data_IF_917778335846
#
_entry.id   IF_917778335846
#
_cell.length_a   1.000
_cell.length_b   1.000
_cell.length_c   1.000
_cell.angle_alpha   90.00
_cell.angle_beta   90.00
_cell.angle_gamma   90.00
#
_symmetry.space_group_name_H-M   'P 1'
#
loop_
_entity.id
_entity.type
_entity.pdbx_description
1 polymer ?
#
# COMPACT_ATOMS: atom_id res chain seq x y z
N UNK A 1 -19.07 0.42 12.66
CA UNK A 1 -19.88 1.68 12.59
C UNK A 1 -20.79 1.76 11.14
N UNK A 2 -21.97 1.65 10.78
CA UNK A 2 -22.18 1.38 9.17
C UNK A 2 -22.79 2.68 9.08
N UNK A 3 -22.15 3.46 8.33
CA UNK A 3 -22.43 4.75 7.37
C UNK A 3 -24.22 4.28 6.95
N UNK A 4 -24.80 5.24 7.39
CA UNK A 4 -26.54 5.06 6.95
C UNK A 4 -26.10 5.23 5.16
N UNK A 5 -26.54 4.69 4.48
CA UNK A 5 -26.95 5.15 3.22
C UNK A 5 -27.53 6.57 2.90
N UNK A 6 -26.97 7.43 1.82
CA UNK A 6 -27.66 8.52 1.93
C UNK A 6 -28.52 8.55 1.66
N UNK A 7 -29.52 9.50 2.33
CA UNK A 7 -30.65 9.29 1.86
C UNK A 7 -31.21 10.63 0.89
N UNK A 8 -32.29 10.54 0.19
CA UNK A 8 -32.28 11.43 -1.22
C UNK A 8 -32.55 12.51 -0.84
N UNK A 9 -31.95 13.09 -1.12
CA UNK A 9 -31.50 14.82 -0.77
C UNK A 9 -32.92 15.64 -1.71
N UNK A 10 -33.33 16.41 -0.64
CA UNK A 10 -34.96 16.89 -1.93
C UNK A 10 -34.71 17.70 -2.78
N UNK A 11 -35.61 17.38 -3.89
CA UNK A 11 -35.11 17.53 -5.44
C UNK A 11 -35.58 19.45 -4.88
N UNK A 12 -34.49 19.85 -6.06
CA UNK A 12 -34.20 21.09 -6.12
C UNK A 12 -35.73 21.29 -7.44
N UNK A 13 -37.05 21.88 -7.19
CA UNK A 13 -37.76 22.21 -8.06
C UNK A 13 -36.92 23.39 -8.65
N UNK A 14 -36.58 23.05 -10.14
CA UNK A 14 -36.67 24.16 -11.22
C UNK A 14 -35.97 23.58 -12.70
N UNK A 15 -36.48 22.47 -13.20
CA UNK A 15 -36.74 22.30 -14.31
C UNK A 15 -37.62 21.22 -15.12
N UNK A 16 -38.55 21.81 -16.05
CA UNK A 16 -39.54 21.56 -16.17
C UNK A 16 -39.89 19.72 -16.44
N UNK A 17 -40.45 18.85 -15.97
CA UNK A 17 -40.96 17.65 -16.40
C UNK A 17 -40.78 16.97 -17.72
N UNK A 18 -41.14 17.59 -18.59
CA UNK A 18 -40.88 17.77 -20.44
C UNK A 18 -39.44 18.23 -20.63
N UNK A 19 -38.63 18.69 -19.96
CA UNK A 19 -36.85 18.37 -20.33
C UNK A 19 -36.09 17.19 -19.91
N UNK A 20 -36.69 16.64 -19.13
CA UNK A 20 -36.30 15.18 -18.40
C UNK A 20 -37.07 14.38 -19.33
N UNK A 21 -38.39 14.46 -19.57
CA UNK A 21 -39.10 13.40 -20.41
C UNK A 21 -38.21 13.59 -21.88
N UNK A 22 -38.12 14.85 -22.56
CA UNK A 22 -37.49 14.75 -24.08
C UNK A 22 -35.79 14.86 -24.21
N UNK A 23 -35.66 14.62 -22.77
CA UNK A 23 -34.32 13.92 -22.75
C UNK A 23 -34.30 12.07 -23.02
N UNK A 24 -35.12 11.91 -21.98
CA UNK A 24 -35.48 10.34 -21.81
C UNK A 24 -35.95 10.37 -23.21
N UNK A 25 -36.36 10.49 -24.40
CA UNK A 25 -37.30 10.13 -25.60
C UNK A 25 -35.87 10.13 -26.31
N UNK A 26 -35.45 10.89 -26.47
CA UNK A 26 -33.61 11.24 -26.98
C UNK A 26 -32.96 10.11 -27.47
N UNK A 27 -32.57 9.85 -25.91
CA UNK A 27 -31.40 8.93 -25.73
C UNK A 27 -31.72 7.82 -25.09
N UNK A 28 -33.16 7.36 -25.00
CA UNK A 28 -34.09 6.14 -24.32
C UNK A 28 -35.00 5.93 -24.84
N UNK A 29 -35.69 6.00 -26.89
CA UNK A 29 -36.73 6.09 -27.31
C UNK A 29 -37.28 4.61 -27.05
N UNK A 30 -37.01 3.17 -26.65
CA UNK A 30 -37.29 2.42 -26.26
C UNK A 30 -38.21 2.15 -25.06
N UNK A 31 -37.57 2.84 -23.57
CA UNK A 31 -37.19 2.69 -22.68
C UNK A 31 -36.96 3.94 -21.95
N UNK A 32 -37.83 5.59 -22.25
CA UNK A 32 -37.76 6.27 -21.62
C UNK A 32 -38.09 7.03 -20.41
N UNK A 33 -38.96 5.67 -19.48
CA UNK A 33 -38.81 5.37 -18.14
C UNK A 33 -37.53 4.94 -17.57
N UNK A 34 -36.61 4.37 -18.24
CA UNK A 34 -35.91 3.45 -17.61
C UNK A 34 -34.61 4.71 -16.49
N UNK A 35 -34.81 4.22 -15.43
CA UNK A 35 -34.24 4.46 -13.84
C UNK A 35 -32.52 5.53 -14.87
N UNK A 36 -31.80 4.66 -15.11
CA UNK A 36 -30.51 5.11 -15.62
C UNK A 36 -30.58 6.64 -16.42
N UNK A 37 -31.52 6.34 -17.38
CA UNK A 37 -31.46 7.69 -17.99
C UNK A 37 -31.92 8.58 -17.48
N UNK A 38 -32.64 9.11 -16.77
CA UNK A 38 -33.37 9.62 -16.06
C UNK A 38 -32.47 10.23 -14.56
N UNK A 39 -31.48 9.59 -13.76
CA UNK A 39 -30.78 9.56 -13.25
C UNK A 39 -29.42 10.19 -13.67
N UNK A 40 -28.84 9.75 -14.92
CA UNK A 40 -28.28 10.86 -15.84
C UNK A 40 -28.77 12.05 -16.26
N UNK A 41 -29.70 12.34 -16.30
CA UNK A 41 -30.16 13.75 -16.47
C UNK A 41 -29.89 14.52 -15.34
N UNK A 42 -30.52 13.94 -14.02
CA UNK A 42 -30.35 14.24 -12.93
C UNK A 42 -29.00 15.25 -12.65
N UNK A 43 -28.06 13.81 -12.30
CA UNK A 43 -26.81 13.41 -12.90
C UNK A 43 -26.43 14.35 -13.83
N UNK A 44 -26.22 15.39 -14.70
CA UNK A 44 -25.48 16.12 -15.54
C UNK A 44 -26.51 17.27 -15.33
N UNK A 45 -27.65 17.39 -14.92
CA UNK A 45 -27.92 18.73 -14.37
C UNK A 45 -27.70 19.53 -13.25
N UNK A 46 -27.24 18.40 -12.38
CA UNK A 46 -26.55 18.93 -10.89
C UNK A 46 -25.38 19.14 -11.14
N UNK A 47 -24.48 19.56 -12.49
CA UNK A 47 -22.93 19.73 -11.95
C UNK A 47 -22.73 20.70 -11.29
N UNK A 48 -21.55 21.12 -10.31
CA UNK A 48 -21.73 21.81 -9.58
C UNK A 48 -20.26 23.20 -10.40
N UNK A 49 -20.48 24.28 -9.71
CA UNK A 49 -19.84 25.55 -10.25
C UNK A 49 -18.80 25.53 -9.54
N UNK A 50 -18.99 25.71 -8.58
CA UNK A 50 -18.16 26.14 -7.29
C UNK A 50 -18.12 25.20 -6.15
N UNK A 51 -16.89 25.23 -5.57
CA UNK A 51 -16.08 24.41 -4.10
C UNK A 51 -15.59 23.14 -4.99
N UNK A 52 -14.54 22.65 -3.88
CA UNK A 52 -14.07 21.31 -4.25
C UNK A 52 -14.84 19.52 -3.70
N UNK A 53 -15.34 20.03 -2.57
CA UNK A 53 -15.80 19.04 -2.06
C UNK A 53 -17.50 18.92 -2.78
N UNK A 54 -18.47 19.31 -3.22
CA UNK A 54 -19.14 19.52 -4.51
C UNK A 54 -18.60 18.98 -5.58
N UNK A 55 -17.36 19.51 -5.83
CA UNK A 55 -17.44 18.52 -7.22
C UNK A 55 -16.79 17.34 -6.80
N UNK A 56 -16.12 16.96 -6.00
CA UNK A 56 -16.15 15.40 -5.74
C UNK A 56 -17.09 14.97 -5.19
N UNK A 57 -18.29 15.21 -4.21
CA UNK A 57 -19.45 14.29 -4.07
C UNK A 57 -20.15 14.18 -5.57
N UNK A 58 -20.06 15.05 -6.47
CA UNK A 58 -20.67 15.11 -7.91
C UNK A 58 -20.01 13.56 -8.15
N UNK A 59 -18.65 13.69 -8.53
CA UNK A 59 -17.47 12.65 -9.21
C UNK A 59 -17.96 11.74 -8.15
N UNK A 60 -18.46 11.33 -6.74
CA UNK A 60 -18.92 10.28 -6.16
C UNK A 60 -20.65 9.83 -6.60
N UNK A 61 -20.91 10.37 -7.36
CA UNK A 61 -21.96 10.30 -7.60
C UNK A 61 -22.45 10.21 -8.68
N UNK A 62 -21.56 10.51 -9.64
CA UNK A 62 -21.32 9.80 -11.25
C UNK A 62 -20.46 8.06 -10.86
N UNK A 63 -19.58 8.36 -10.15
CA UNK A 63 -19.28 6.67 -9.95
C UNK A 63 -20.18 5.66 -9.52
N UNK A 64 -21.12 6.27 -8.23
CA UNK A 64 -22.20 5.13 -8.12
C UNK A 64 -23.13 4.60 -8.68
N UNK A 65 -23.45 6.05 -10.00
CA UNK A 65 -24.27 5.93 -11.20
C UNK A 65 -24.16 5.01 -11.77
N UNK A 66 -22.24 4.91 -12.10
CA UNK A 66 -21.98 3.89 -12.94
C UNK A 66 -21.90 2.44 -12.68
N UNK A 67 -21.75 2.33 -11.52
CA UNK A 67 -21.91 1.01 -10.30
C UNK A 67 -23.13 0.60 -9.68
N UNK A 68 -24.15 1.13 -10.31
CA UNK A 68 -25.47 0.57 -10.59
C UNK A 68 -25.73 -0.84 -11.11
N UNK A 69 -26.23 -1.95 -10.47
CA UNK A 69 -26.31 -3.55 -11.10
C UNK A 69 -27.56 -3.08 -12.10
N UNK A 70 -28.56 -2.66 -11.91
CA UNK A 70 -29.10 -2.33 -13.06
C UNK A 70 -28.62 -1.28 -14.50
N UNK A 71 -28.73 -2.81 -15.49
CA UNK A 71 -27.82 -2.70 -16.61
C UNK A 71 -28.50 -1.73 -17.26
N UNK A 72 -28.20 -0.59 -18.60
CA UNK A 72 -28.40 0.13 -19.83
C UNK A 72 -28.85 -0.72 -20.61
N UNK A 73 -29.16 -2.01 -20.75
CA UNK A 73 -29.17 -2.90 -22.28
C UNK A 73 -30.63 -2.42 -22.51
N UNK A 74 -31.61 -2.16 -22.69
CA UNK A 74 -32.94 -1.74 -23.01
C UNK A 74 -32.40 -0.20 -23.90
N UNK A 75 -31.13 0.44 -23.47
CA UNK A 75 -30.90 1.66 -24.28
C UNK A 75 -29.99 1.64 -25.57
N UNK A 76 -29.40 0.44 -25.66
CA UNK A 76 -28.45 -0.17 -27.04
C UNK A 76 -28.61 -0.40 -27.46
N UNK A 77 -28.09 0.13 -29.24
CA UNK A 77 -28.71 -1.22 -30.10
C UNK A 77 -28.46 -2.83 -30.03
N UNK A 78 -29.30 -3.72 -30.24
CA UNK A 78 -29.32 -5.14 -30.19
C UNK A 78 -27.90 -5.44 -31.61
N UNK A 79 -26.53 -5.54 -30.27
CA UNK A 79 -25.37 -6.42 -30.73
C UNK A 79 -24.49 -6.80 -30.31
N UNK A 80 -25.10 -6.36 -28.91
CA UNK A 80 -23.98 -7.00 -27.93
C UNK A 80 -24.34 -8.19 -26.69
N UNK A 81 -23.92 -8.90 -26.62
CA UNK A 81 -24.29 -10.28 -25.13
C UNK A 81 -24.71 -9.05 -23.74
N UNK A 82 -24.91 -9.97 -23.05
CA UNK A 82 -25.04 -9.18 -21.49
C UNK A 82 -24.02 -8.51 -21.33
N UNK A 83 -23.77 -7.80 -21.42
CA UNK A 83 -22.46 -6.70 -20.81
C UNK A 83 -22.80 -6.68 -19.47
N UNK A 84 -20.95 -6.36 -18.46
CA UNK A 84 -21.77 -5.66 -17.35
C UNK A 84 -22.46 -4.13 -16.95
N UNK A 85 -23.19 -3.94 -16.06
CA UNK A 85 -23.75 -2.84 -16.09
C UNK A 85 -22.94 -1.34 -16.11
N UNK A 86 -21.76 -1.79 -15.66
CA UNK A 86 -21.13 -0.69 -15.69
C UNK A 86 -20.89 -0.27 -17.07
N UNK A 87 -20.26 -1.14 -18.41
CA UNK A 87 -20.10 -0.83 -19.67
C UNK A 87 -21.35 -0.44 -19.82
N UNK A 88 -22.65 -1.21 -20.03
CA UNK A 88 -23.80 -0.21 -20.99
C UNK A 88 -23.85 1.00 -20.14
N UNK A 89 -23.61 1.48 -19.16
CA UNK A 89 -24.33 2.47 -18.73
C UNK A 89 -23.26 3.53 -18.81
N UNK A 90 -21.65 3.32 -18.75
CA UNK A 90 -20.56 4.18 -19.26
C UNK A 90 -20.88 4.32 -20.71
N UNK A 91 -20.81 3.25 -21.53
CA UNK A 91 -21.30 3.35 -23.24
C UNK A 91 -22.70 4.84 -23.38
N UNK A 92 -23.88 4.75 -22.44
CA UNK A 92 -24.69 5.77 -22.07
C UNK A 92 -24.49 7.00 -22.13
N UNK A 93 -23.42 7.06 -20.83
CA UNK A 93 -22.92 8.66 -20.28
C UNK A 93 -22.61 8.90 -21.70
N UNK A 94 -21.19 7.89 -22.01
CA UNK A 94 -20.35 8.64 -24.23
C UNK A 94 -21.21 9.10 -24.98
N UNK A 95 -22.49 8.36 -24.94
CA UNK A 95 -23.35 8.92 -25.98
C UNK A 95 -24.15 10.13 -25.78
N UNK A 96 -24.32 10.42 -24.84
CA UNK A 96 -25.05 11.80 -23.65
C UNK A 96 -24.18 12.93 -24.28
N UNK A 97 -22.66 12.47 -23.80
CA UNK A 97 -21.74 13.71 -23.65
C UNK A 97 -21.52 14.12 -24.97
N UNK A 98 -21.59 13.09 -26.06
CA UNK A 98 -20.81 12.97 -27.58
C UNK A 98 -22.41 14.01 -28.08
N UNK A 99 -23.29 13.95 -27.85
CA UNK A 99 -24.40 14.65 -28.83
C UNK A 99 -24.99 15.62 -28.00
N UNK A 100 -24.83 15.91 -26.89
CA UNK A 100 -25.26 17.21 -26.20
C UNK A 100 -23.75 18.07 -25.55
N UNK A 101 -23.19 19.22 -26.24
CA UNK A 101 -22.34 20.36 -25.79
C UNK A 101 -22.96 20.69 -24.68
N UNK A 102 -23.76 21.37 -24.70
CA UNK A 102 -24.55 21.32 -23.24
C UNK A 102 -24.40 20.85 -21.95
N UNK A 103 -24.09 19.55 -22.07
CA UNK A 103 -24.14 18.39 -20.82
C UNK A 103 -22.48 18.24 -20.81
N UNK A 104 -21.96 17.96 -22.03
CA UNK A 104 -20.01 17.90 -21.94
C UNK A 104 -19.43 19.33 -21.22
N UNK A 105 -19.57 20.45 -21.71
CA UNK A 105 -18.73 21.91 -20.84
C UNK A 105 -19.00 21.86 -19.59
N UNK A 106 -19.89 21.80 -18.43
CA UNK A 106 -20.07 21.49 -17.59
C UNK A 106 -19.57 20.52 -16.61
N UNK A 107 -19.22 19.69 -17.85
CA UNK A 107 -18.13 17.97 -16.78
C UNK A 107 -17.20 18.17 -16.94
N UNK A 108 -16.50 18.63 -18.29
CA UNK A 108 -15.01 18.95 -18.65
C UNK A 108 -14.70 19.67 -18.21
N UNK A 109 -15.26 20.93 -17.37
CA UNK A 109 -14.62 21.82 -16.94
C UNK A 109 -14.42 21.84 -15.07
N UNK A 110 -15.46 20.77 -14.41
CA UNK A 110 -15.79 20.19 -13.58
C UNK A 110 -14.55 19.34 -13.04
N UNK A 111 -14.07 18.43 -14.37
CA UNK A 111 -12.80 17.25 -14.58
C UNK A 111 -11.35 18.40 -14.54
N UNK A 112 -11.88 18.99 -15.21
CA UNK A 112 -10.73 20.06 -14.91
C UNK A 112 -10.09 21.04 -13.71
N UNK A 113 -11.12 21.54 -13.29
CA UNK A 113 -11.23 21.88 -11.41
C UNK A 113 -10.67 21.15 -10.63
N UNK A 114 -11.46 19.85 -11.09
CA UNK A 114 -10.99 18.31 -9.74
C UNK A 114 -9.41 18.07 -10.16
N UNK A 115 -8.57 18.03 -11.01
CA UNK A 115 -7.89 17.91 -11.50
C UNK A 115 -6.73 18.58 -11.40
N UNK A 116 -6.69 20.38 -11.07
CA UNK A 116 -6.38 21.12 -10.73
C UNK A 116 -6.14 20.97 -9.49
N UNK A 117 -6.87 20.88 -8.45
CA UNK A 117 -6.79 21.29 -7.42
C UNK A 117 -6.27 19.86 -6.21
N UNK A 118 -6.30 18.90 -7.42
CA UNK A 118 -5.72 17.38 -6.84
C UNK A 118 -4.18 17.25 -6.78
N UNK A 119 -3.32 16.59 -6.14
CA UNK A 119 -2.41 16.09 -6.63
C UNK A 119 -2.03 14.90 -6.43
N UNK A 120 -1.20 14.09 -7.61
CA UNK A 120 -1.17 12.99 -8.12
C UNK A 120 -0.29 12.15 -7.43
N UNK A 121 0.73 13.08 -6.90
CA UNK A 121 2.05 12.55 -6.71
C UNK A 121 2.19 11.66 -5.47
N UNK A 122 1.49 12.02 -4.28
CA UNK A 122 1.33 10.86 -3.03
C UNK A 122 0.65 9.24 -3.71
N UNK A 123 -0.50 9.55 -4.99
CA UNK A 123 -0.54 8.37 -5.05
C UNK A 123 0.23 7.67 -5.98
N UNK A 124 0.66 8.17 -6.94
CA UNK A 124 1.79 7.25 -7.75
C UNK A 124 2.83 6.56 -7.19
N UNK A 125 3.48 7.75 -5.94
CA UNK A 125 4.68 7.47 -5.63
C UNK A 125 5.13 7.06 -4.03
N UNK A 126 3.68 6.81 -3.47
CA UNK A 126 3.66 6.30 -1.84
C UNK A 126 2.61 5.20 -1.08
N UNK A 127 1.31 5.41 -2.33
CA UNK A 127 0.51 4.12 -2.22
C UNK A 127 1.13 3.00 -2.13
N UNK A 128 1.09 2.39 -1.39
CA UNK A 128 1.62 0.60 -1.47
C UNK A 128 2.59 0.35 -1.15
N UNK A 129 3.64 1.26 -0.77
CA UNK A 129 4.70 0.91 -0.31
C UNK A 129 5.39 1.27 0.65
N UNK A 130 5.98 0.36 1.67
CA UNK A 130 6.50 0.37 2.89
C UNK A 130 6.81 1.75 3.48
N UNK A 131 6.46 2.36 4.57
CA UNK A 131 6.91 3.75 5.40
C UNK A 131 8.07 3.34 6.10
N UNK A 132 8.96 4.25 5.46
CA UNK A 132 10.70 3.94 5.81
C UNK A 132 10.72 3.68 6.81
N UNK A 133 10.11 3.76 8.20
CA UNK A 133 10.06 3.82 9.61
C UNK A 133 10.73 2.24 10.41
N UNK A 134 11.37 1.81 8.91
CA UNK A 134 11.15 0.29 9.94
C UNK A 134 9.73 -0.76 9.54
N UNK A 135 9.61 -1.79 10.29
CA UNK A 135 8.90 -2.52 10.41
C UNK A 135 7.68 -2.08 11.77
N UNK A 136 8.65 -2.14 12.85
CA UNK A 136 7.94 -1.61 13.73
C UNK A 136 7.38 0.32 14.16
N UNK A 137 8.18 0.60 13.08
CA UNK A 137 7.98 2.05 12.70
C UNK A 137 6.08 2.09 12.34
N UNK A 138 6.40 0.84 10.88
CA UNK A 138 5.11 0.96 9.93
C UNK A 138 3.82 0.18 10.97
N UNK A 139 4.15 -0.77 11.53
CA UNK A 139 2.86 -1.49 12.15
C UNK A 139 2.37 -0.18 13.01
N UNK A 140 3.17 0.42 14.27
CA UNK A 140 2.46 1.45 15.09
C UNK A 140 2.17 2.40 14.96
N UNK A 141 2.61 2.88 13.29
CA UNK A 141 2.00 4.01 13.01
C UNK A 141 0.40 3.83 12.39
N UNK A 142 0.20 2.16 11.59
CA UNK A 142 -1.04 2.27 11.00
C UNK A 142 -1.60 1.87 12.22
N UNK A 143 -1.59 1.34 13.18
CA UNK A 143 -2.11 1.30 14.73
C UNK A 143 -2.81 2.63 15.11
N UNK A 144 -1.76 3.74 14.94
CA UNK A 144 -2.56 4.96 15.50
C UNK A 144 -3.41 5.88 14.55
N UNK A 145 -2.89 4.91 13.24
CA UNK A 145 -4.09 5.34 12.04
C UNK A 145 -5.67 4.84 12.50
N UNK A 146 -5.52 4.11 13.27
CA UNK A 146 -6.47 2.68 13.29
C UNK A 146 -7.45 3.41 14.37
N UNK A 147 -6.55 3.75 15.37
CA UNK A 147 -7.11 5.02 17.03
C UNK A 147 -7.44 5.93 16.66
N UNK A 148 -6.78 6.33 15.84
CA UNK A 148 -7.00 8.18 15.30
C UNK A 148 -6.86 8.77 14.35
N UNK A 149 -8.32 8.17 13.38
CA UNK A 149 -8.32 8.43 12.01
C UNK A 149 -7.91 10.30 11.71
N UNK A 150 -6.71 10.41 11.18
CA UNK A 150 -6.76 11.77 10.36
C UNK A 150 -8.03 12.19 9.58
N UNK A 151 -7.82 13.53 9.61
CA UNK A 151 -8.82 14.52 8.35
C UNK A 151 -8.77 14.02 7.56
N UNK A 152 -9.70 13.82 6.47
CA UNK A 152 -9.14 13.72 4.85
C UNK A 152 -8.76 14.80 4.16
N UNK A 153 -7.91 14.51 3.66
CA UNK A 153 -7.12 15.29 3.04
C UNK A 153 -7.56 15.28 1.63
N UNK A 154 -8.89 16.42 0.99
CA UNK A 154 -9.52 16.56 -0.01
C UNK A 154 -8.92 16.61 -1.48
N UNK A 155 -7.55 17.64 -1.10
CA UNK A 155 -6.60 17.71 -2.37
C UNK A 155 -5.56 16.51 -2.59
N UNK A 156 -5.87 15.23 -2.00
CA UNK A 156 -5.02 13.76 -2.42
C UNK A 156 -5.69 13.55 -3.26
N UNK A 157 -5.41 13.00 -4.07
CA UNK A 157 -6.24 12.61 -5.55
C UNK A 157 -6.20 10.21 -4.80
N UNK A 158 -4.63 9.98 -3.65
CA UNK A 158 -4.87 8.65 -3.30
C UNK A 158 -6.29 9.15 -2.16
N UNK A 159 -6.77 9.90 -1.17
CA UNK A 159 -7.69 10.03 -1.03
C UNK A 159 -8.81 9.87 -1.35
N UNK A 160 -9.27 10.63 -2.76
CA UNK A 160 -10.07 11.07 -3.74
C UNK A 160 -10.45 9.22 -4.25
N UNK A 161 -8.92 8.35 -4.35
CA UNK A 161 -9.48 6.99 -4.83
C UNK A 161 -9.81 6.29 -4.23
N UNK A 162 -9.72 6.41 -2.69
CA UNK A 162 -10.07 5.55 -1.16
C UNK A 162 -11.55 6.01 -1.49
N UNK A 163 -12.07 7.41 -1.45
CA UNK A 163 -13.16 7.80 -1.60
C UNK A 163 -14.51 7.06 -2.63
N UNK A 164 -14.07 7.31 -3.86
CA UNK A 164 -14.45 6.61 -4.63
C UNK A 164 -14.22 5.16 -4.74
N UNK A 165 -13.85 4.32 -4.41
CA UNK A 165 -13.35 2.93 -4.40
C UNK A 165 -13.17 2.39 -3.16
N UNK A 166 -14.45 2.49 -1.99
CA UNK A 166 -14.54 2.16 -0.51
C UNK A 166 -13.60 0.49 -0.13
N UNK A 167 -14.04 -0.33 -1.28
CA UNK A 167 -13.94 -2.05 -0.59
C UNK A 167 -12.57 -2.96 -1.73
N UNK A 168 -12.27 -3.51 -1.03
CA UNK A 168 -11.06 -4.23 -1.83
C UNK A 168 -11.63 -4.49 -3.26
N UNK A 169 -12.50 -5.10 -3.31
CA UNK A 169 -13.34 -5.47 -4.34
C UNK A 169 -13.41 -4.41 -5.53
N UNK A 170 -13.53 -3.30 -5.35
CA UNK A 170 -13.24 -2.35 -6.42
C UNK A 170 -12.44 -2.06 -7.53
N UNK A 171 -11.21 -2.64 -7.14
CA UNK A 171 -10.05 -3.01 -7.96
C UNK A 171 -10.49 -3.64 -9.10
N UNK A 172 -10.71 -4.94 -8.66
CA UNK A 172 -11.43 -6.02 -9.67
C UNK A 172 -12.25 -5.41 -10.74
N UNK A 173 -13.46 -4.47 -10.54
CA UNK A 173 -14.22 -3.44 -10.98
C UNK A 173 -13.16 -2.93 -12.01
N UNK A 174 -12.70 -2.19 -11.48
CA UNK A 174 -12.20 -1.07 -12.23
C UNK A 174 -11.37 -1.72 -13.24
N UNK A 175 -10.54 -2.94 -13.12
CA UNK A 175 -9.77 -3.68 -14.25
C UNK A 175 -11.11 -4.36 -15.18
N UNK A 176 -11.93 -4.38 -15.10
CA UNK A 176 -13.01 -4.97 -15.89
C UNK A 176 -13.55 -3.90 -16.70
N UNK A 177 -13.09 -2.66 -16.46
CA UNK A 177 -13.72 -1.88 -17.44
C UNK A 177 -13.28 -1.89 -19.18
N UNK A 178 -13.92 -1.53 -20.01
CA UNK A 178 -13.32 -1.68 -21.32
C UNK A 178 -12.46 -0.38 -21.67
N UNK A 179 -11.02 -0.34 -21.83
CA UNK A 179 -10.34 0.80 -22.24
C UNK A 179 -10.70 2.01 -23.08
N UNK A 180 -11.27 1.11 -24.26
CA UNK A 180 -12.05 2.24 -25.42
C UNK A 180 -12.98 3.51 -24.75
N UNK A 181 -14.04 2.89 -24.38
CA UNK A 181 -15.16 4.01 -23.81
C UNK A 181 -14.54 4.99 -23.03
N UNK A 182 -13.31 4.55 -22.10
CA UNK A 182 -12.69 5.54 -21.41
C UNK A 182 -11.79 6.48 -21.77
N UNK A 183 -11.11 5.76 -22.71
CA UNK A 183 -10.23 7.15 -23.92
C UNK A 183 -11.12 7.98 -24.70
N UNK A 184 -12.05 7.55 -25.47
CA UNK A 184 -13.38 8.79 -25.49
C UNK A 184 -13.58 9.19 -24.54
N UNK A 185 -14.06 9.27 -23.34
CA UNK A 185 -14.38 9.76 -22.68
C UNK A 185 -13.34 10.95 -22.12
N UNK A 186 -12.11 10.30 -22.12
CA UNK A 186 -11.15 11.15 -21.62
C UNK A 186 -10.70 12.31 -22.46
N UNK A 187 -10.94 11.94 -24.05
CA UNK A 187 -10.92 12.64 -25.55
C UNK A 187 -11.65 13.84 -25.12
N UNK A 188 -12.95 13.63 -24.54
CA UNK A 188 -13.93 14.54 -24.61
C UNK A 188 -14.03 15.50 -23.84
N UNK A 189 -13.26 15.01 -22.66
CA UNK A 189 -12.89 15.99 -21.62
C UNK A 189 -11.90 16.56 -21.37
N UNK A 190 -11.20 16.18 -22.25
CA UNK A 190 -9.75 17.24 -22.24
C UNK A 190 -10.15 18.90 -22.79
N UNK A 191 -10.92 19.18 -23.72
CA UNK A 191 -10.96 20.45 -23.93
C UNK A 191 -11.84 21.15 -23.38
N UNK A 192 -11.42 22.65 -23.54
CA UNK A 192 -11.67 24.03 -23.08
C UNK A 192 -12.04 24.92 -23.59
N UNK A 193 -12.88 25.82 -23.77
CA UNK A 193 -12.94 27.49 -24.60
C UNK A 193 -11.97 28.11 -23.50
N UNK A 194 -11.44 28.08 -22.36
CA UNK A 194 -10.84 29.39 -21.50
C UNK A 194 -9.04 28.39 -21.43
N UNK A 195 -8.28 28.91 -21.98
CA UNK A 195 -6.84 29.30 -21.50
C UNK A 195 -6.81 30.02 -20.41
N UNK A 196 -5.55 29.96 -19.27
CA UNK A 196 -4.48 28.29 -19.79
C UNK A 196 -5.10 27.45 -18.27
N UNK A 197 -5.86 26.58 -19.14
CA UNK A 197 -6.25 25.34 -17.95
C UNK A 197 -4.85 24.26 -18.56
N UNK A 198 -4.43 23.82 -17.91
CA UNK A 198 -3.96 22.14 -18.30
C UNK A 198 -4.38 21.36 -18.38
N UNK A 199 -4.37 20.43 -19.38
CA UNK A 199 -5.61 19.55 -19.98
C UNK A 199 -5.16 18.10 -18.41
N UNK A 200 -6.65 17.87 -18.30
CA UNK A 200 -6.45 16.64 -17.39
C UNK A 200 -5.59 15.38 -17.58
N UNK A 201 -5.10 14.98 -18.81
CA UNK A 201 -4.68 14.30 -18.74
C UNK A 201 -2.77 14.86 -18.87
N UNK A 202 -2.54 16.03 -18.63
CA UNK A 202 -1.30 16.79 -18.83
C UNK A 202 -1.45 16.65 -17.16
N UNK A 203 -1.83 16.87 -16.30
CA UNK A 203 -1.97 16.95 -14.86
C UNK A 203 -1.70 15.41 -14.66
N UNK A 204 -1.86 14.73 -14.86
CA UNK A 204 -2.25 13.10 -14.45
C UNK A 204 -0.33 12.72 -15.19
N UNK A 205 -0.10 12.93 -16.03
CA UNK A 205 1.46 12.97 -16.90
C UNK A 205 2.55 13.54 -15.70
N UNK A 206 2.37 15.07 -15.84
CA UNK A 206 3.32 15.60 -14.38
C UNK A 206 3.22 14.90 -13.08
N UNK A 207 2.13 14.32 -12.76
CA UNK A 207 2.56 13.15 -11.62
C UNK A 207 3.01 12.52 -11.47
N UNK A 208 2.57 11.56 -12.76
CA UNK A 208 3.75 10.45 -13.19
C UNK A 208 4.86 10.88 -13.06
N UNK A 209 5.18 11.56 -13.82
CA UNK A 209 6.99 12.07 -13.64
C UNK A 209 7.18 12.96 -12.83
N UNK A 210 6.98 13.29 -11.91
CA UNK A 210 7.16 13.61 -10.93
C UNK A 210 7.16 12.36 -9.48
N UNK A 211 6.43 11.49 -9.54
CA UNK A 211 6.51 10.54 -8.87
C UNK A 211 7.79 9.48 -9.35
N UNK A 212 7.92 9.95 -10.96
CA UNK A 212 9.26 8.44 -11.02
C UNK A 212 10.88 8.96 -10.30
N UNK A 213 10.70 10.52 -10.41
CA UNK A 213 11.56 11.49 -10.29
C UNK A 213 11.95 11.28 -8.39
N UNK A 214 11.13 10.94 -7.54
CA UNK A 214 10.58 10.97 -6.41
C UNK A 214 11.23 9.32 -6.00
N UNK A 215 10.66 8.65 -6.73
CA UNK A 215 10.81 7.20 -6.56
C UNK A 215 11.97 6.76 -6.70
N UNK A 216 13.04 6.97 -7.86
CA UNK A 216 14.42 7.18 -8.05
C UNK A 216 15.75 7.70 -6.90
N UNK A 217 14.92 9.38 -6.50
CA UNK A 217 15.77 9.51 -5.64
C UNK A 217 16.04 8.50 -3.84
N UNK A 218 14.62 8.05 -3.44
CA UNK A 218 14.41 7.32 -2.93
C UNK A 218 15.10 6.16 -2.83
N UNK A 219 14.51 5.51 -3.90
CA UNK A 219 15.06 4.09 -4.01
C UNK A 219 17.00 4.30 -4.03
N UNK A 220 17.22 5.24 -4.87
CA UNK A 220 18.82 5.29 -4.91
C UNK A 220 19.49 5.37 -3.34
N UNK A 221 18.67 6.44 -2.23
CA UNK A 221 19.00 6.38 -1.45
C UNK A 221 18.80 4.89 -0.53
N UNK A 222 18.20 4.46 -0.88
CA UNK A 222 17.74 2.77 0.24
C UNK A 222 19.11 1.70 -0.84
N UNK A 223 19.13 2.01 -1.78
CA UNK A 223 20.27 0.96 -2.38
C UNK A 223 21.66 1.35 -1.91
N UNK A 224 22.30 2.61 -1.84
CA UNK A 224 23.65 3.33 -1.36
C UNK A 224 23.57 3.11 0.21
N UNK A 225 22.86 2.49 0.66
CA UNK A 225 23.09 2.43 2.46
C UNK A 225 24.53 1.58 2.28
N UNK A 226 25.29 1.64 3.74
CA UNK A 226 26.39 0.87 3.76
C UNK A 226 26.36 -0.84 3.54
N UNK A 227 24.92 -1.26 4.61
CA UNK A 227 24.44 -2.48 4.89
C UNK A 227 24.42 -3.14 3.57
N UNK A 228 24.13 -2.41 2.85
CA UNK A 228 23.55 -2.93 1.14
C UNK A 228 24.74 -3.00 0.46
N UNK A 229 25.57 -2.16 0.20
CA UNK A 229 26.60 -2.17 -0.03
C UNK A 229 28.33 -2.78 -0.03
N UNK A 230 28.25 -3.31 1.49
CA UNK A 230 29.06 -4.36 1.79
C UNK A 230 28.84 -6.00 1.56
N UNK A 231 27.75 -5.92 1.46
CA UNK A 231 26.83 -7.10 0.88
C UNK A 231 27.18 -7.61 -0.82
N UNK A 232 27.34 -6.16 -1.29
CA UNK A 232 28.31 -6.37 -2.81
C UNK A 232 29.20 -5.55 -3.24
N UNK A 233 30.46 -5.99 -2.66
CA UNK A 233 31.52 -5.45 -2.51
C UNK A 233 32.35 -5.13 -4.49
N UNK A 234 31.95 -6.04 -5.02
CA UNK A 234 32.39 -6.08 -6.44
C UNK A 234 31.92 -4.73 -7.13
N UNK A 235 30.73 -4.40 -7.05
CA UNK A 235 30.50 -3.32 -7.62
C UNK A 235 31.08 -1.86 -6.85
N UNK A 236 31.58 -1.21 -7.59
CA UNK A 236 32.17 0.22 -7.24
C UNK A 236 31.16 1.26 -7.19
N UNK A 237 31.53 1.92 -6.50
CA UNK A 237 30.61 2.67 -6.13
C UNK A 237 29.78 3.42 -6.69
N UNK A 238 30.69 3.93 -8.27
CA UNK A 238 30.31 4.65 -9.48
C UNK A 238 29.58 4.05 -10.70
N UNK A 239 30.01 2.77 -9.65
CA UNK A 239 29.22 1.82 -10.97
C UNK A 239 27.86 1.44 -10.46
N UNK A 240 27.67 1.67 -9.48
CA UNK A 240 26.06 1.23 -8.50
C UNK A 240 24.84 1.73 -9.62
N UNK A 241 24.39 0.39 -9.95
CA UNK A 241 22.89 0.80 -10.64
C UNK A 241 21.98 1.91 -9.79
N UNK A 242 22.04 1.63 -8.84
CA UNK A 242 21.29 2.94 -7.62
C UNK A 242 21.33 3.99 -8.18
N UNK A 243 22.94 4.30 -8.33
CA UNK A 243 23.60 5.81 -8.87
C UNK A 243 23.08 5.90 -10.36
N UNK A 244 22.64 5.06 -11.59
CA UNK A 244 22.58 5.08 -13.08
C UNK A 244 20.72 5.08 -12.63
N UNK A 245 20.14 4.74 -11.48
CA UNK A 245 18.85 4.61 -11.87
C UNK A 245 17.76 6.13 -11.90
N UNK A 246 18.46 6.97 -10.63
CA UNK A 246 18.41 8.55 -10.71
C UNK A 246 18.33 9.42 -12.02
N UNK A 247 19.73 8.67 -12.62
CA UNK A 247 19.86 9.94 -14.18
C UNK A 247 18.86 9.76 -15.24
N UNK A 248 18.76 8.36 -15.53
CA UNK A 248 18.37 7.45 -15.99
C UNK A 248 16.58 8.04 -16.45
N UNK A 249 16.23 8.08 -14.68
CA UNK A 249 15.38 8.51 -14.86
C UNK A 249 14.87 9.82 -15.07
N UNK A 250 16.07 10.70 -14.69
CA UNK A 250 16.01 12.18 -15.28
C UNK A 250 15.91 12.11 -16.84
N UNK A 251 16.69 11.14 -17.32
CA UNK A 251 16.50 11.09 -18.83
C UNK A 251 15.40 10.96 -19.73
N UNK A 252 14.54 9.91 -18.99
CA UNK A 252 12.83 9.73 -19.28
C UNK A 252 12.04 11.03 -18.97
N UNK A 253 12.42 11.82 -18.26
CA UNK A 253 11.88 13.59 -18.07
C UNK A 253 12.34 14.32 -19.18
N UNK A 254 13.50 14.48 -19.33
CA UNK A 254 14.19 15.73 -20.22
C UNK A 254 13.73 14.93 -21.99
N UNK A 255 13.66 13.40 -21.91
CA UNK A 255 13.20 13.33 -23.44
C UNK A 255 11.50 12.43 -24.06
N UNK A 256 10.64 13.25 -22.65
CA UNK A 256 9.31 12.91 -22.97
C UNK A 256 9.08 11.78 -22.83
N UNK A 257 9.53 10.61 -22.47
CA UNK A 257 9.53 9.16 -21.92
C UNK A 257 9.95 9.03 -23.40
N UNK A 258 10.52 9.50 -24.40
CA UNK A 258 11.29 8.56 -25.31
C UNK A 258 11.39 6.63 -25.50
N UNK A 259 11.09 6.58 -26.34
CA UNK A 259 11.34 5.05 -26.38
C UNK A 259 12.46 4.00 -25.70
N UNK A 260 13.64 5.01 -26.06
CA UNK A 260 15.25 4.56 -26.07
C UNK A 260 15.35 4.80 -24.45
N UNK A 261 14.77 5.97 -23.79
CA UNK A 261 14.71 6.25 -22.57
C UNK A 261 14.17 5.10 -21.88
N UNK A 262 12.45 4.96 -22.26
CA UNK A 262 12.55 3.76 -21.11
C UNK A 262 13.11 2.56 -21.34
N UNK A 263 13.72 2.13 -22.58
CA UNK A 263 14.40 1.07 -22.81
C UNK A 263 15.51 0.98 -21.34
N UNK A 264 16.51 2.03 -21.53
CA UNK A 264 17.29 2.23 -20.58
C UNK A 264 17.06 2.04 -19.17
N UNK A 265 15.56 2.88 -18.97
CA UNK A 265 14.98 2.66 -17.25
C UNK A 265 14.73 1.10 -17.40
N UNK A 266 14.39 0.38 -18.02
CA UNK A 266 14.08 -1.41 -17.89
C UNK A 266 15.41 -2.13 -17.70
N UNK A 267 16.76 -1.31 -18.33
CA UNK A 267 17.42 -2.18 -18.13
C UNK A 267 18.13 -2.08 -16.74
N UNK A 268 18.35 -0.63 -16.56
CA UNK A 268 18.74 -0.26 -14.98
C UNK A 268 17.85 -0.61 -14.16
N UNK A 269 16.64 -0.57 -14.34
CA UNK A 269 15.88 -1.49 -13.51
C UNK A 269 15.89 -2.65 -13.07
N UNK A 270 16.43 -3.53 -13.99
CA UNK A 270 16.91 -5.08 -13.84
C UNK A 270 18.13 -5.24 -13.36
N UNK A 271 19.63 -4.33 -13.24
CA UNK A 271 20.37 -4.03 -12.46
C UNK A 271 20.36 -3.88 -11.22
N UNK A 272 19.04 -2.92 -11.03
CA UNK A 272 19.10 -2.99 -9.39
C UNK A 272 18.39 -4.00 -9.03
N UNK A 273 17.62 -5.15 -9.70
CA UNK A 273 17.00 -5.97 -8.84
C UNK A 273 17.95 -7.14 -8.56
N UNK A 274 18.85 -7.23 -9.18
CA UNK A 274 20.04 -7.99 -9.30
C UNK A 274 20.56 -8.22 -7.97
N UNK A 275 21.37 -6.85 -7.95
CA UNK A 275 21.56 -6.44 -6.84
C UNK A 275 20.73 -6.86 -5.72
N UNK A 276 19.38 -6.22 -5.69
CA UNK A 276 18.57 -6.78 -4.69
C UNK A 276 18.76 -8.23 -4.19
N UNK A 277 18.64 -8.93 -5.59
CA UNK A 277 18.70 -10.49 -5.14
C UNK A 277 19.85 -10.88 -4.97
N UNK A 278 21.19 -10.65 -4.78
CA UNK A 278 22.30 -10.51 -4.30
C UNK A 278 22.22 -10.00 -2.63
N UNK A 279 21.60 -8.98 -2.20
CA UNK A 279 21.83 -8.65 -0.77
C UNK A 279 20.94 -9.78 -0.19
N UNK A 280 19.54 -10.43 -0.84
CA UNK A 280 19.06 -11.23 -0.28
C UNK A 280 19.45 -12.60 0.17
N UNK A 281 20.13 -12.83 -0.69
CA UNK A 281 20.82 -14.22 -1.22
C UNK A 281 21.75 -13.87 0.33
N UNK A 282 22.48 -13.40 0.41
CA UNK A 282 23.56 -13.22 1.59
C UNK A 282 23.03 -13.28 3.08
N UNK A 283 21.55 -12.45 2.77
CA UNK A 283 20.97 -12.10 4.55
C UNK A 283 20.45 -13.44 4.67
N UNK A 284 20.22 -14.24 3.76
CA UNK A 284 20.01 -15.59 3.78
C UNK A 284 21.27 -16.54 5.19
N UNK A 285 22.18 -16.27 4.27
CA UNK A 285 23.40 -16.60 4.91
C UNK A 285 24.20 -15.95 6.07
N UNK A 286 23.79 -14.89 6.29
CA UNK A 286 24.98 -14.21 7.80
C UNK A 286 24.01 -13.75 8.42
N UNK A 287 22.59 -13.43 8.58
CA UNK A 287 22.21 -13.23 9.73
C UNK A 287 20.51 -12.31 9.45
N UNK A 288 19.69 -11.89 9.58
CA UNK A 288 18.18 -10.97 9.13
C UNK A 288 18.60 -9.86 9.77
N UNK A 289 18.60 -8.84 9.07
CA UNK A 289 18.15 -7.53 9.94
C UNK A 289 16.71 -6.86 9.29
N UNK A 290 15.94 -7.19 10.05
CA UNK A 290 14.29 -7.00 9.87
C UNK A 290 14.37 -5.78 9.12
N UNK A 291 15.39 -4.48 9.60
CA UNK A 291 15.14 -3.04 8.86
C UNK A 291 16.04 -3.00 7.31
N UNK A 292 16.95 -4.03 7.16
CA UNK A 292 17.15 -4.00 5.87
C UNK A 292 16.41 -5.05 4.70
N UNK A 293 15.75 -6.09 5.43
CA UNK A 293 14.37 -6.84 4.61
C UNK A 293 13.65 -6.03 4.07
N UNK A 294 12.97 -4.71 4.79
CA UNK A 294 11.96 -4.45 5.24
C UNK A 294 12.89 -3.11 3.84
N UNK A 295 13.63 -2.46 4.09
CA UNK A 295 14.09 -1.84 2.58
C UNK A 295 14.71 -2.61 1.21
N UNK A 296 14.96 -3.09 1.27
CA UNK A 296 15.12 -4.22 -0.33
C UNK A 296 13.32 -4.83 -0.72
N UNK A 297 12.70 -4.88 0.18
CA UNK A 297 11.18 -5.06 -0.36
C UNK A 297 10.79 -3.47 -0.35
N UNK A 298 10.93 -2.24 0.21
CA UNK A 298 10.53 -1.16 -0.40
C UNK A 298 11.19 -0.66 -1.50
N UNK A 299 12.76 -0.80 -1.94
CA UNK A 299 13.09 -1.02 -3.51
C UNK A 299 12.34 -1.56 -4.25
N UNK A 300 12.34 -3.09 -4.07
CA UNK A 300 12.00 -3.99 -5.21
C UNK A 300 10.39 -3.21 -5.22
N UNK A 301 9.34 -3.07 -4.67
CA UNK A 301 8.01 -2.46 -5.34
C UNK A 301 8.24 -0.89 -5.19
N UNK A 302 9.22 -0.32 -5.20
CA UNK A 302 9.73 0.60 -5.73
C UNK A 302 9.87 0.80 -7.48
N UNK A 303 10.80 -0.46 -7.76
CA UNK A 303 11.46 -0.49 -9.26
C UNK A 303 10.27 -1.15 -9.84
N UNK A 304 9.17 -1.96 -9.26
CA UNK A 304 7.96 -2.41 -10.17
C UNK A 304 7.13 -1.28 -10.29
N UNK A 305 6.70 0.06 -9.62
CA UNK A 305 6.42 1.11 -9.82
C UNK A 305 6.49 1.78 -10.85
N UNK A 306 7.86 1.87 -10.59
CA UNK A 306 8.86 2.51 -11.79
C UNK A 306 8.48 2.18 -13.14
N UNK A 307 8.41 0.62 -13.31
CA UNK A 307 8.36 0.12 -14.72
C UNK A 307 6.32 0.14 -15.09
N UNK A 308 5.79 0.36 -14.15
CA UNK A 308 4.26 0.81 -14.38
C UNK A 308 4.10 1.92 -15.00
N UNK A 309 4.72 2.72 -14.10
CA UNK A 309 4.64 3.95 -14.58
C UNK A 309 5.37 4.31 -16.21
N UNK A 310 6.46 3.91 -16.49
CA UNK A 310 7.01 4.09 -17.51
C UNK A 310 6.34 3.03 -18.68
N UNK A 311 5.53 1.92 -18.85
CA UNK A 311 4.45 1.36 -19.41
C UNK A 311 3.42 2.38 -19.52
N UNK A 312 2.80 3.33 -18.80
CA UNK A 312 1.89 4.38 -19.26
C UNK A 312 2.39 5.57 -20.12
N UNK A 313 3.51 6.27 -19.57
CA UNK A 313 4.28 6.75 -20.23
C UNK A 313 4.40 6.97 -21.65
N UNK A 314 4.84 5.32 -22.13
CA UNK A 314 5.75 4.99 -23.09
C UNK A 314 4.57 4.86 -23.82
N UNK A 315 3.30 4.70 -23.77
CA UNK A 315 2.28 4.10 -24.82
C UNK A 315 1.31 5.74 -25.43
N UNK A 316 1.26 5.71 -26.42
CA UNK A 316 0.71 6.87 -27.26
C UNK A 316 -0.92 7.50 -26.36
N UNK A 317 -1.23 8.27 -26.83
CA UNK A 317 -2.96 8.69 -26.51
C UNK A 317 -4.06 7.62 -26.88
N UNK A 318 -4.69 7.33 -26.37
CA UNK A 318 -5.66 6.07 -26.46
C UNK A 318 -5.74 5.09 -25.60
N UNK A 319 -6.43 3.80 -26.37
CA UNK A 319 -6.90 3.01 -25.67
C UNK A 319 -5.90 1.94 -24.91
N UNK A 320 -4.74 1.86 -25.50
CA UNK A 320 -3.98 1.17 -24.78
C UNK A 320 -3.13 1.68 -23.95
N UNK A 321 -2.86 3.54 -24.15
CA UNK A 321 -2.76 3.74 -22.46
C UNK A 321 -3.79 3.71 -21.54
N UNK A 322 -5.07 3.75 -21.57
CA UNK A 322 -6.30 3.43 -20.64
C UNK A 322 -5.76 2.29 -20.11
N UNK A 323 -5.24 1.06 -20.71
CA UNK A 323 -5.37 -0.13 -20.62
C UNK A 323 -4.27 -0.36 -19.75
N UNK A 324 -2.71 0.43 -19.59
CA UNK A 324 -1.91 0.60 -18.98
C UNK A 324 -2.09 1.37 -17.78
N UNK A 325 -2.74 2.29 -17.93
CA UNK A 325 -3.81 3.34 -16.63
C UNK A 325 -4.40 2.95 -15.56
N UNK A 326 -5.52 1.16 -16.17
CA UNK A 326 -6.25 0.50 -15.54
C UNK A 326 -5.73 -0.06 -14.48
N UNK A 327 -4.72 -0.76 -15.25
CA UNK A 327 -3.62 -2.08 -14.46
C UNK A 327 -2.94 -1.08 -13.39
N UNK A 328 -2.34 -0.32 -13.31
CA UNK A 328 -1.37 1.25 -13.10
C UNK A 328 -2.69 1.15 -11.42
N UNK A 329 -3.88 1.88 -12.10
CA UNK A 329 -5.02 1.94 -10.89
C UNK A 329 -5.52 1.30 -10.12
N UNK A 330 -5.79 0.19 -10.71
CA UNK A 330 -6.02 -1.06 -10.22
C UNK A 330 -5.34 -1.54 -8.88
N UNK A 331 -3.78 -1.97 -9.59
CA UNK A 331 -2.98 -2.22 -8.54
C UNK A 331 -2.80 -1.57 -7.26
N UNK A 332 -2.33 -0.10 -7.62
CA UNK A 332 -2.43 0.90 -6.50
C UNK A 332 -3.81 0.87 -5.51
N UNK A 333 -4.91 0.92 -6.11
CA UNK A 333 -6.30 0.53 -5.26
C UNK A 333 -6.12 -1.02 -4.37
N UNK A 334 -5.81 -2.08 -4.72
CA UNK A 334 -5.38 -3.17 -3.94
C UNK A 334 -4.61 -2.82 -2.55
N UNK A 335 -3.39 -2.41 -3.48
CA UNK A 335 -2.59 -2.04 -2.06
C UNK A 335 -2.73 -0.93 -1.32
N UNK A 336 -3.86 -0.17 -1.49
CA UNK A 336 -4.04 1.22 -0.94
C UNK A 336 -5.34 0.60 0.10
N UNK A 337 -5.85 -0.30 -0.22
CA UNK A 337 -6.87 -1.22 0.57
C UNK A 337 -5.92 -2.00 1.64
N UNK A 338 -5.13 -2.68 1.11
CA UNK A 338 -3.41 -3.69 2.09
C UNK A 338 -3.14 -2.80 2.68
N UNK A 339 -3.18 -1.91 2.86
CA UNK A 339 -2.22 -0.74 3.62
C UNK A 339 -2.57 -0.35 4.51
N UNK A 340 -4.02 -0.53 4.79
CA UNK A 340 -5.10 -0.33 6.04
C UNK A 340 -5.22 -1.33 7.02
N UNK A 341 -4.66 -2.27 6.30
CA UNK A 341 -4.83 -4.03 7.49
C UNK A 341 -3.29 -3.95 7.68
N UNK A 342 -3.38 -3.95 9.47
CA UNK A 342 -2.41 -4.26 9.80
C UNK A 342 -2.14 -5.91 10.21
N UNK A 343 -2.85 -6.38 9.79
CA UNK A 343 -3.17 -8.13 9.39
C UNK A 343 -1.92 -8.52 8.30
N UNK A 344 -1.66 -7.88 7.53
CA UNK A 344 -1.41 -8.04 5.57
C UNK A 344 0.29 -7.67 6.16
N UNK A 345 0.52 -6.30 7.32
CA UNK A 345 2.06 -6.44 7.46
C UNK A 345 2.60 -7.17 8.02
N UNK A 346 1.86 -7.85 9.24
CA UNK A 346 2.12 -8.83 10.60
C UNK A 346 2.70 -10.10 9.02
N UNK A 347 1.70 -10.24 8.20
CA UNK A 347 1.28 -11.56 8.04
C UNK A 347 2.69 -11.56 6.76
N UNK A 348 2.94 -10.79 6.16
CA UNK A 348 3.79 -10.36 5.06
C UNK A 348 5.65 -10.58 6.03
N UNK A 349 5.62 -9.97 7.04
CA UNK A 349 6.58 -10.05 7.81
C UNK A 349 7.04 -10.74 8.82
N UNK A 350 5.78 -11.67 9.14
CA UNK A 350 5.76 -12.66 10.56
C UNK A 350 7.26 -14.01 10.03
N UNK A 351 7.49 -14.39 8.78
CA UNK A 351 8.57 -14.79 9.06
C UNK A 351 9.69 -14.54 9.27
N UNK A 352 10.01 -13.31 9.07
CA UNK A 352 11.29 -12.83 9.22
C UNK A 352 11.40 -12.31 11.13
N UNK A 353 9.84 -11.79 11.55
CA UNK A 353 10.26 -12.12 12.90
C UNK A 353 10.33 -13.28 13.66
N UNK A 354 9.87 -14.28 12.92
CA UNK A 354 9.78 -15.86 13.88
C UNK A 354 11.57 -15.71 13.96
N UNK A 355 11.77 -15.47 12.03
CA UNK A 355 13.44 -15.57 12.23
C UNK A 355 14.46 -14.86 12.97
N UNK A 356 13.88 -13.50 13.27
CA UNK A 356 15.18 -12.88 13.81
C UNK A 356 15.37 -13.31 15.75
N UNK A 357 13.77 -13.61 15.78
CA UNK A 357 13.78 -14.10 17.16
C UNK A 357 14.13 -15.19 17.38
N UNK A 358 14.25 -16.42 16.34
CA UNK A 358 14.65 -17.38 16.58
C UNK A 358 16.24 -17.64 16.81
N UNK A 359 16.82 -16.37 16.04
CA UNK A 359 18.31 -16.25 15.56
C UNK A 359 18.89 -15.52 17.00
N UNK A 360 18.09 -14.57 17.93
CA UNK A 360 18.14 -13.88 19.07
C UNK A 360 17.99 -14.94 19.93
N UNK A 361 17.56 -15.83 20.01
CA UNK A 361 16.91 -16.82 21.18
C UNK A 361 18.11 -18.42 21.00
N UNK A 362 18.68 -17.70 19.84
CA UNK A 362 20.06 -19.00 19.91
C UNK A 362 20.99 -18.48 20.21
N UNK A 363 21.68 -17.71 19.94
CA UNK A 363 22.76 -16.91 20.56
C UNK A 363 22.29 -16.93 21.88
N UNK A 364 21.54 -17.03 22.79
CA UNK A 364 21.46 -16.56 24.31
C UNK A 364 20.93 -18.30 25.04
N UNK A 365 21.17 -19.42 24.39
CA UNK A 365 20.31 -20.60 24.55
C UNK A 365 20.80 -21.77 24.44
N UNK A 366 21.69 -22.26 23.24
CA UNK A 366 22.47 -23.64 23.20
C UNK A 366 23.20 -23.92 23.96
N UNK A 367 23.53 -23.09 25.38
CA UNK A 367 23.91 -24.19 26.49
C UNK A 367 22.74 -24.23 27.59
N UNK A 368 21.53 -24.33 26.98
CA UNK A 368 19.95 -25.10 27.25
C UNK A 368 19.72 -26.59 27.02
N UNK A 369 19.94 -26.71 25.76
CA UNK A 369 20.34 -28.13 25.06
C UNK A 369 20.94 -28.88 25.52
N UNK A 370 20.80 -29.98 26.31
CA UNK A 370 21.50 -30.96 26.75
C UNK A 370 21.52 -31.78 25.58
N UNK A 371 22.47 -32.60 24.98
CA UNK A 371 22.55 -33.22 23.95
C UNK A 371 22.79 -34.97 24.45
N UNK A 372 24.10 -35.17 25.47
CA UNK A 372 24.61 -35.67 25.90
C UNK A 372 24.58 -35.95 27.55
N UNK A 373 24.50 -37.45 27.99
CA UNK A 373 24.27 -37.53 29.74
C UNK A 373 25.34 -36.70 30.59
N UNK A 374 25.75 -36.15 30.18
CA UNK A 374 27.17 -35.26 31.05
C UNK A 374 26.59 -33.83 31.00
N UNK A 375 25.94 -33.31 29.35
CA UNK A 375 25.18 -32.04 29.79
C UNK A 375 24.17 -32.33 30.50
N UNK A 376 23.41 -33.09 31.01
CA UNK A 376 22.46 -33.26 31.34
C UNK A 376 23.01 -32.69 33.22
N UNK A 377 23.79 -33.34 33.63
CA UNK A 377 24.02 -33.54 34.94
C UNK A 377 24.48 -31.90 35.48
N UNK A 378 25.21 -31.48 34.12
CA UNK A 378 25.51 -30.13 34.46
C UNK A 378 24.49 -28.93 34.33
N UNK A 379 23.59 -29.49 33.80
CA UNK A 379 22.35 -28.77 33.56
C UNK A 379 21.84 -28.74 35.01
N UNK A 380 21.50 -29.90 35.51
CA UNK A 380 20.52 -30.08 36.55
C UNK A 380 21.54 -29.27 38.01
N UNK A 381 23.06 -29.33 38.02
CA UNK A 381 23.42 -28.67 38.80
C UNK A 381 23.77 -27.25 38.51
N UNK A 382 23.75 -26.90 37.30
CA UNK A 382 23.55 -24.82 36.79
C UNK A 382 22.22 -25.00 37.70
N UNK A 383 21.19 -25.93 37.28
CA UNK A 383 20.10 -25.34 37.66
C UNK A 383 19.39 -25.25 39.33
N UNK A 384 20.26 -26.25 39.76
CA UNK A 384 20.15 -26.20 41.14
C UNK A 384 20.79 -24.92 41.84
N UNK A 385 21.53 -24.72 41.06
CA UNK A 385 22.51 -23.49 41.95
C UNK A 385 21.06 -21.99 41.55
N UNK A 386 20.67 -22.55 40.66
CA UNK A 386 19.76 -20.78 40.21
C UNK A 386 18.29 -21.04 40.88
N UNK A 387 18.23 -22.36 41.28
CA UNK A 387 16.91 -22.62 42.66
C UNK A 387 17.54 -22.17 44.05
N UNK A 388 18.68 -22.42 44.29
CA UNK A 388 19.11 -21.70 45.43
C UNK A 388 19.56 -20.11 45.49
N UNK A 389 19.83 -19.39 44.81
CA UNK A 389 19.85 -18.16 44.51
C UNK A 389 18.40 -17.72 44.56
N UNK A 390 17.50 -18.06 44.16
CA UNK A 390 16.19 -17.84 44.06
C UNK A 390 15.95 -17.96 45.93
N UNK A 391 15.67 -19.18 46.26
CA UNK A 391 15.68 -19.41 47.46
C UNK A 391 15.95 -18.29 48.61
N UNK A 392 17.45 -17.97 48.69
CA UNK A 392 18.17 -16.73 48.67
C UNK A 392 17.15 -15.05 48.64
N UNK A 393 16.68 -15.26 47.33
CA UNK A 393 15.88 -13.90 47.34
C UNK A 393 14.85 -14.02 47.89
N UNK A 394 14.18 -14.87 47.87
CA UNK A 394 12.60 -15.62 48.78
C UNK A 394 12.77 -14.84 50.41
N UNK A 395 14.33 -15.51 50.61
CA UNK A 395 14.31 -15.19 52.26
C UNK A 395 14.53 -13.69 52.36
N UNK A 396 15.43 -13.17 51.76
CA UNK A 396 15.51 -11.55 51.73
C UNK A 396 14.19 -11.19 51.74
N UNK A 397 13.37 -10.92 50.93
CA UNK A 397 12.39 -10.71 50.42
C UNK A 397 11.44 -10.73 51.69
N UNK A 398 11.29 -11.40 52.10
CA UNK A 398 10.36 -11.59 53.62
C UNK A 398 11.02 -11.14 54.73
N UNK A 399 12.26 -11.31 54.71
CA UNK A 399 13.45 -11.11 55.76
C UNK A 399 12.82 -8.97 55.72
N UNK A 400 12.98 -8.35 54.53
CA UNK A 400 12.69 -7.07 54.01
C UNK A 400 11.40 -7.22 53.99
N UNK A 401 10.49 -7.50 54.85
CA UNK A 401 8.88 -7.03 55.13
C UNK A 401 8.83 -7.13 55.98
N UNK A 402 10.10 -7.64 57.09
CA UNK A 402 9.71 -7.61 58.94
C UNK A 402 10.70 -5.84 58.69
N UNK A 403 11.22 -5.40 58.27
CA UNK A 403 12.10 -4.04 58.55
C UNK A 403 11.29 -2.78 58.32
N UNK A 404 10.80 -2.24 59.49
CA UNK A 404 9.47 -1.29 59.15
C UNK A 404 10.46 -0.18 58.80
N UNK A 405 10.50 -0.45 57.13
CA UNK A 405 11.11 0.46 56.57
C UNK A 405 10.19 1.78 55.78
N UNK A 406 10.16 2.83 55.85
CA UNK A 406 8.82 3.49 54.72
C UNK A 406 8.86 3.21 53.37
N UNK A 407 7.83 3.11 52.45
CA UNK A 407 7.59 2.99 51.27
C UNK A 407 8.50 2.95 49.92
N UNK A 408 8.65 4.21 50.09
CA UNK A 408 9.89 4.42 48.90
C UNK A 408 11.60 3.61 49.76
N UNK A 409 11.93 3.11 50.65
CA UNK A 409 13.69 2.67 50.84
C UNK A 409 12.90 0.77 50.80
N UNK A 410 11.68 0.82 50.76
CA UNK A 410 11.17 -1.09 51.23
C UNK A 410 11.20 -0.99 49.52
N UNK A 411 10.58 -0.50 49.05
CA UNK A 411 10.51 -0.49 47.17
C UNK A 411 11.83 -0.46 46.46
N UNK A 412 13.11 0.21 47.06
CA UNK A 412 13.87 0.03 46.88
C UNK A 412 15.27 -1.25 47.66
N UNK A 413 14.93 -1.49 48.53
CA UNK A 413 15.71 -2.94 48.90
C UNK A 413 15.04 -3.97 48.28
N UNK A 414 13.87 -4.33 47.55
CA UNK A 414 13.02 -5.24 46.88
C UNK A 414 13.48 -4.96 45.47
N UNK A 415 13.80 -4.38 44.99
CA UNK A 415 14.52 -3.87 43.74
C UNK A 415 15.41 -4.22 44.06
N UNK A 416 16.73 -3.78 44.45
CA UNK A 416 17.86 -4.21 44.89
C UNK A 416 18.15 -5.93 45.31
N UNK A 417 17.34 -6.68 45.93
CA UNK A 417 17.46 -8.03 45.89
C UNK A 417 17.20 -8.83 45.09
N UNK A 418 16.20 -8.26 44.41
CA UNK A 418 15.81 -8.89 42.08
C UNK A 418 17.17 -8.71 41.82
N UNK A 419 17.88 -7.17 41.56
CA UNK A 419 18.57 -7.09 40.80
C UNK A 419 19.93 -7.83 41.08
N UNK A 420 20.59 -7.96 42.26
CA UNK A 420 21.55 -8.76 42.79
C UNK A 420 21.37 -9.74 42.29
N UNK A 421 20.23 -11.22 42.84
CA UNK A 421 19.95 -12.05 42.19
C UNK A 421 19.99 -13.02 40.93
N UNK A 422 19.44 -11.89 40.02
CA UNK A 422 19.96 -11.73 38.49
C UNK A 422 21.19 -11.90 38.20
N UNK A 423 22.22 -10.81 38.95
CA UNK A 423 23.15 -10.44 38.03
C UNK A 423 23.89 -11.56 38.95
N UNK A 424 23.84 -11.97 40.00
CA UNK A 424 24.61 -13.31 40.71
C UNK A 424 24.09 -14.44 39.43
N UNK A 425 23.42 -15.08 39.15
CA UNK A 425 22.58 -16.05 38.61
C UNK A 425 23.52 -15.94 37.11
N UNK A 426 23.73 -14.61 36.78
CA UNK A 426 24.68 -14.30 35.40
C UNK A 426 25.87 -14.67 35.51
N UNK A 427 26.30 -13.76 36.32
CA UNK A 427 28.51 -14.39 37.02
C UNK A 427 28.50 -15.91 37.19
N UNK A 428 27.29 -16.69 37.75
CA UNK A 428 27.49 -18.18 38.45
C UNK A 428 27.28 -18.62 37.50
N UNK A 429 26.49 -18.07 35.69
CA UNK A 429 26.13 -19.34 35.01
C UNK A 429 25.08 -20.11 35.62
N UNK A 430 24.32 -19.62 36.35
CA UNK A 430 23.32 -20.88 37.20
C UNK A 430 21.67 -20.19 35.95
N UNK A 431 21.32 -21.41 35.94
CA UNK A 431 20.22 -21.49 35.07
C UNK A 431 18.76 -21.62 35.73
N UNK A 432 18.13 -20.64 35.10
CA UNK A 432 16.58 -20.63 35.34
C UNK A 432 15.62 -21.19 34.54
N UNK A 433 14.52 -22.09 35.32
CA UNK A 433 13.84 -23.27 34.62
C UNK A 433 12.73 -21.77 33.37
N UNK A 434 12.48 -20.27 33.79
CA UNK A 434 12.19 -19.25 33.00
C UNK A 434 11.74 -18.99 31.68
N UNK A 435 13.09 -19.45 31.03
CA UNK A 435 13.95 -19.28 30.32
C UNK A 435 13.60 -20.25 28.81
N UNK A 436 12.84 -21.93 29.63
CA UNK A 436 13.04 -22.87 28.82
C UNK A 436 12.16 -22.94 27.79
N UNK A 437 10.85 -22.31 28.50
CA UNK A 437 9.47 -22.63 27.16
C UNK A 437 9.91 -21.44 26.19
N UNK A 438 10.69 -20.17 26.27
CA UNK A 438 10.99 -19.39 24.92
C UNK A 438 12.35 -20.14 24.34
N UNK A 439 13.36 -20.90 24.86
CA UNK A 439 14.04 -21.51 23.81
C UNK A 439 13.22 -22.69 23.24
N UNK A 440 12.56 -23.52 23.98
CA UNK A 440 11.87 -24.67 23.09
C UNK A 440 10.71 -24.51 22.11
N UNK A 441 10.49 -23.46 22.30
CA UNK A 441 9.96 -22.56 21.13
C UNK A 441 10.98 -22.02 19.86
N UNK A 442 11.47 -21.61 20.15
CA UNK A 442 12.93 -21.27 19.25
C UNK A 442 13.24 -22.44 18.78
N UNK A 443 13.48 -23.27 19.09
CA UNK A 443 14.33 -25.02 18.64
C UNK A 443 13.33 -25.74 18.06
N UNK A 444 11.81 -25.35 18.27
CA UNK A 444 10.92 -26.08 17.74
C UNK A 444 10.70 -25.32 16.06
N UNK A 445 10.79 -24.08 16.61
CA UNK A 445 10.87 -23.08 15.16
C UNK A 445 12.09 -23.42 14.30
N UNK A 446 12.63 -23.21 14.46
CA UNK A 446 13.72 -23.92 13.78
C UNK A 446 14.05 -25.25 13.04
N UNK A 447 13.35 -25.86 13.66
CA UNK A 447 13.36 -27.89 13.24
C UNK A 447 11.67 -27.48 11.71
N UNK A 448 10.77 -27.28 12.26
CA UNK A 448 9.52 -26.99 11.42
C UNK A 448 10.19 -26.01 10.22
N UNK A 449 11.35 -24.88 10.28
CA UNK A 449 11.94 -24.16 9.07
C UNK A 449 12.60 -25.14 8.30
N UNK A 450 13.37 -25.46 8.98
CA UNK A 450 14.24 -27.07 8.17
C UNK A 450 13.29 -28.13 7.44
N UNK A 451 12.36 -28.48 8.22
CA UNK A 451 11.54 -29.96 7.61
C UNK A 451 10.49 -29.42 6.57
N UNK A 452 10.22 -28.10 6.37
CA UNK A 452 9.19 -27.48 5.15
C UNK A 452 10.59 -27.16 3.60
N UNK A 453 11.52 -27.19 3.74
CA UNK A 453 13.10 -26.95 2.81
C UNK A 453 13.26 -28.18 2.71
N UNK A 454 13.26 -29.41 3.54
CA UNK A 454 13.52 -31.29 2.38
C UNK A 454 12.40 -31.32 1.77
N UNK A 455 11.22 -31.20 1.71
CA UNK A 455 10.17 -31.49 1.34
C UNK A 455 9.71 -30.44 -0.25
N UNK A 456 10.20 -29.28 -0.23
CA UNK A 456 10.29 -29.04 -1.74
C UNK A 456 11.65 -29.06 -2.70
N UNK A 457 12.26 -29.88 -2.34
CA UNK A 457 13.47 -30.69 -3.34
C UNK A 457 13.30 -31.91 -3.59
N UNK A 458 11.92 -32.35 -3.42
CA UNK A 458 11.47 -33.50 -4.07
C UNK A 458 10.03 -33.11 -4.82
N UNK A 459 10.38 -32.62 -6.01
CA UNK A 459 9.20 -32.58 -7.01
C UNK A 459 9.89 -31.75 -8.30
#
# INVERSE_FOLDING_TARGET
>A
MSRPLPQPVPMREGRSSREVDAFCVQFAPRAPGHPAVRDLQHLLADVPTEGLEARLEWVERCVAWLRDPQPALGLMEPAEPEAPAAVTRLALLLRVLEARASAREPVAALVREVMAATSGLKLFSQVGLPAGLGFFGEVSDRLARRLLPSPPEDHQLSELLLRLFPVPEDADWLEGLPPEPLARLSALLQGGTQPPVRAPAQVVRASLVDALGLLAVQTAALGLTEDVRERCPEVSFRASPFLKLRRVCEGVLARDAAPDSLRELGDVVEECRQVVAIVSSHLEQYGVSVDLVYRLERIRRSLERMEAIARVLGVAPGEARWREGLVLVADLLRRAHTDRSVRAVVASNARLLARKVIERAGHSGEHYITTTRAEYHHMVHSAAGGGLITAVTAILKLYAATLALAPFFYGLALAGTYVGSFLMMQVTGSTLATKQPSMTAAALGSAIGQGGRADGCRT
#
